data_IF_675827206639
#
_entry.id   IF_675827206639
#
_cell.length_a   1.000
_cell.length_b   1.000
_cell.length_c   1.000
_cell.angle_alpha   90.00
_cell.angle_beta   90.00
_cell.angle_gamma   90.00
#
_symmetry.space_group_name_H-M   'P 1'
#
loop_
_entity.id
_entity.type
_entity.pdbx_description
1 polymer ?
#
# COMPACT_ATOMS: atom_id res chain seq x y z
N UNK A 1 -0.40 17.42 -12.07
CA UNK A 1 -0.49 16.36 -12.45
C UNK A 1 -0.64 15.79 -11.04
N UNK A 2 -1.27 14.31 -10.76
CA UNK A 2 -1.52 13.87 -9.35
C UNK A 2 -0.73 12.89 -9.30
N UNK A 3 0.32 13.05 -8.09
CA UNK A 3 1.11 11.89 -7.49
C UNK A 3 0.36 10.71 -6.69
N UNK A 4 0.33 9.76 -7.32
CA UNK A 4 -0.78 8.67 -6.16
C UNK A 4 0.54 7.43 -5.50
N UNK A 5 0.69 7.90 -4.43
CA UNK A 5 1.96 7.12 -3.29
C UNK A 5 1.22 5.65 -3.18
N UNK A 6 1.32 4.53 -4.17
CA UNK A 6 1.50 2.95 -4.27
C UNK A 6 2.00 2.74 -3.07
N UNK A 7 1.71 2.42 -1.69
CA UNK A 7 2.06 1.69 -0.33
C UNK A 7 1.33 0.33 -0.85
N UNK A 8 2.79 -0.80 -0.72
CA UNK A 8 2.24 -2.18 -1.64
C UNK A 8 1.42 -2.92 -0.65
N UNK A 9 0.39 -3.86 -1.29
CA UNK A 9 -1.10 -4.40 -0.72
C UNK A 9 -2.03 -3.26 0.34
N UNK A 10 -2.02 -2.04 -0.41
CA UNK A 10 -2.81 -0.79 -0.03
C UNK A 10 -3.74 -0.28 -1.75
N UNK A 11 -4.50 -1.89 -2.14
CA UNK A 11 -4.91 -1.59 -3.27
C UNK A 11 -4.56 -0.73 -4.42
N UNK A 12 -3.47 -1.00 -4.66
CA UNK A 12 -2.53 -0.17 -5.97
C UNK A 12 -2.97 -0.33 -7.00
N UNK A 13 -3.30 -2.51 -7.32
CA UNK A 13 -3.47 -2.61 -8.66
C UNK A 13 -4.82 -1.90 -9.01
N UNK A 14 -5.54 -1.87 -8.19
CA UNK A 14 -7.33 -1.38 -8.02
C UNK A 14 -7.20 -0.33 -8.89
N UNK A 15 -6.02 0.88 -7.86
CA UNK A 15 -6.04 2.33 -8.31
C UNK A 15 -5.56 2.55 -9.66
N UNK A 16 -4.25 1.77 -10.05
CA UNK A 16 -3.51 2.10 -11.16
C UNK A 16 -4.70 1.63 -12.72
N UNK A 17 -5.02 0.70 -12.47
CA UNK A 17 -6.64 0.19 -13.61
C UNK A 17 -7.73 1.71 -13.42
N UNK A 18 -7.88 1.92 -12.31
CA UNK A 18 -8.82 3.15 -12.17
C UNK A 18 -8.33 4.02 -13.04
N UNK A 19 -6.92 4.39 -12.76
CA UNK A 19 -6.28 5.79 -13.41
C UNK A 19 -6.36 5.55 -14.94
N UNK A 20 -5.56 3.92 -15.06
CA UNK A 20 -5.58 4.11 -16.52
C UNK A 20 -6.89 4.14 -17.62
N UNK A 21 -8.09 3.86 -16.85
CA UNK A 21 -9.42 3.73 -17.14
C UNK A 21 -10.18 5.07 -17.66
N UNK A 22 -9.36 5.97 -17.02
CA UNK A 22 -9.76 7.61 -16.99
C UNK A 22 -8.59 8.47 -17.91
N UNK A 23 -7.15 8.04 -17.32
CA UNK A 23 -6.52 8.92 -18.27
C UNK A 23 -5.82 8.06 -19.50
N UNK A 24 -5.55 6.81 -20.09
CA UNK A 24 -4.98 6.40 -20.33
C UNK A 24 -3.59 6.17 -20.39
N UNK A 25 -2.94 6.38 -21.60
CA UNK A 25 -1.35 6.58 -21.46
C UNK A 25 -0.79 7.45 -20.54
N UNK A 26 -1.72 8.68 -20.29
CA UNK A 26 -0.99 9.49 -19.38
C UNK A 26 -1.03 9.07 -17.97
N UNK A 27 -1.44 8.14 -17.73
CA UNK A 27 -1.54 7.35 -16.17
C UNK A 27 -0.53 6.85 -16.15
N UNK A 28 0.85 7.16 -16.00
CA UNK A 28 2.01 6.60 -15.90
C UNK A 28 2.50 5.84 -14.22
N UNK A 29 3.18 4.15 -14.59
CA UNK A 29 3.62 3.53 -13.52
C UNK A 29 4.83 3.94 -13.26
N UNK A 30 5.68 4.48 -11.95
CA UNK A 30 6.81 4.40 -11.62
C UNK A 30 7.00 3.46 -10.67
N UNK A 31 7.79 2.54 -10.49
CA UNK A 31 8.50 1.85 -9.46
C UNK A 31 10.21 2.20 -9.13
N UNK A 32 10.53 3.04 -9.41
CA UNK A 32 12.27 3.37 -9.23
C UNK A 32 12.86 2.53 -7.90
N UNK A 33 13.47 1.70 -8.87
CA UNK A 33 14.50 1.17 -7.39
C UNK A 33 15.76 2.45 -6.60
N UNK A 34 16.05 3.22 -6.98
CA UNK A 34 16.68 4.50 -6.64
C UNK A 34 15.90 5.88 -6.09
N UNK A 35 15.49 6.43 -7.73
CA UNK A 35 15.26 7.66 -7.96
C UNK A 35 13.52 7.61 -8.88
N UNK A 36 13.11 8.44 -8.64
CA UNK A 36 12.00 8.96 -9.72
C UNK A 36 12.49 8.92 -11.07
N UNK A 37 11.15 8.31 -12.01
CA UNK A 37 11.56 8.32 -13.93
C UNK A 37 11.33 9.56 -14.07
N UNK A 38 11.77 9.95 -15.34
CA UNK A 38 11.65 11.34 -16.07
C UNK A 38 10.14 10.35 -16.83
N UNK A 39 9.34 11.88 -15.95
CA UNK A 39 7.33 12.00 -16.27
C UNK A 39 7.09 12.86 -17.97
N UNK A 40 6.59 12.38 -18.66
CA UNK A 40 6.53 12.80 -20.41
C UNK A 40 5.80 14.25 -19.10
N UNK A 41 5.28 15.76 -20.02
CA UNK A 41 4.84 17.26 -19.45
C UNK A 41 3.45 16.67 -19.39
N UNK A 42 3.04 15.96 -20.49
CA UNK A 42 1.48 15.84 -20.18
C UNK A 42 0.92 14.43 -19.39
N UNK A 43 1.61 14.27 -18.19
CA UNK A 43 1.58 13.11 -17.38
C UNK A 43 0.30 13.59 -16.43
N UNK A 44 -1.15 13.40 -16.49
CA UNK A 44 -1.90 13.10 -15.51
C UNK A 44 -1.89 12.85 -13.75
N UNK A 45 -1.33 11.64 -14.08
CA UNK A 45 -0.71 11.19 -12.68
C UNK A 45 0.12 9.76 -13.06
N UNK A 46 1.01 10.23 -11.45
CA UNK A 46 2.01 9.09 -11.93
C UNK A 46 1.46 8.82 -10.22
N UNK A 47 1.88 7.34 -10.67
CA UNK A 47 1.42 6.37 -9.46
C UNK A 47 2.91 4.78 -9.66
N UNK A 48 2.73 5.04 -8.22
CA UNK A 48 4.04 3.64 -8.07
C UNK A 48 4.37 3.67 -6.37
N UNK A 49 5.21 2.71 -6.62
CA UNK A 49 6.20 2.62 -5.16
C UNK A 49 7.00 3.77 -4.91
N UNK A 50 6.52 5.21 -4.59
CA UNK A 50 7.51 6.09 -4.97
C UNK A 50 7.54 6.89 -3.41
N UNK A 51 7.81 7.74 -3.04
CA UNK A 51 8.14 8.61 -2.03
C UNK A 51 7.28 10.04 -1.99
N UNK A 52 6.33 10.33 -1.17
CA UNK A 52 5.51 11.26 -1.27
C UNK A 52 5.70 12.64 -2.21
N UNK A 53 7.28 12.72 -1.72
CA UNK A 53 7.75 14.21 -2.11
C UNK A 53 8.85 13.72 -3.27
N UNK A 54 8.51 12.36 -4.48
CA UNK A 54 9.09 12.27 -5.23
C UNK A 54 8.89 13.32 -6.20
N UNK A 55 7.52 14.01 -6.53
CA UNK A 55 7.26 14.82 -7.81
C UNK A 55 6.23 15.53 -7.25
N UNK A 56 6.10 17.43 -7.55
CA UNK A 56 5.23 17.96 -7.80
C UNK A 56 4.05 17.66 -8.13
N UNK A 57 2.70 18.10 -6.98
CA UNK A 57 1.67 18.15 -7.16
C UNK A 57 0.65 17.91 -6.08
N UNK A 58 -0.59 17.55 -6.16
CA UNK A 58 -1.55 17.38 -5.12
C UNK A 58 -1.17 15.68 -5.40
N UNK A 59 -1.46 15.32 -4.04
CA UNK A 59 -1.09 13.78 -3.46
C UNK A 59 -2.24 12.93 -3.07
N UNK A 60 -2.06 11.72 -3.38
CA UNK A 60 -2.85 10.74 -3.24
C UNK A 60 -2.58 9.45 -1.88
N UNK A 61 -2.40 8.90 -1.11
CA UNK A 61 -2.51 8.13 -0.35
C UNK A 61 -3.60 6.85 0.08
N UNK A 62 -3.14 5.43 -0.01
CA UNK A 62 -3.79 4.70 1.02
C UNK A 62 -3.14 4.07 1.69
N UNK A 63 -4.06 3.66 2.68
CA UNK A 63 -3.66 2.47 3.89
C UNK A 63 -4.27 1.79 3.75
N UNK A 64 -3.48 0.22 4.28
CA UNK A 64 -4.29 -0.98 4.79
C UNK A 64 -3.98 -1.10 6.66
N UNK A 65 -4.96 -2.09 7.19
CA UNK A 65 -4.37 -2.46 8.31
C UNK A 65 -3.21 -3.03 8.24
N UNK A 66 -2.23 -2.56 9.39
CA UNK A 66 -1.00 -3.18 9.32
C UNK A 66 -0.93 -4.88 9.31
N UNK A 67 -1.55 -5.16 10.25
CA UNK A 67 -1.85 -7.01 10.08
C UNK A 67 -2.28 -7.21 9.19
N UNK A 68 -3.44 -7.16 8.34
CA UNK A 68 -3.82 -7.44 6.88
C UNK A 68 -3.22 -7.40 6.12
N UNK A 69 -2.41 -6.35 5.98
CA UNK A 69 -1.51 -5.84 5.01
C UNK A 69 0.05 -6.85 4.91
N UNK A 70 0.25 -7.21 6.39
CA UNK A 70 1.71 -8.19 6.56
C UNK A 70 1.11 -9.44 6.18
N UNK A 71 -0.20 -9.80 6.52
CA UNK A 71 -0.64 -11.12 5.73
C UNK A 71 -0.85 -11.16 4.24
N UNK A 72 -1.37 -9.95 3.48
CA UNK A 72 -1.48 -9.87 2.16
C UNK A 72 -0.03 -9.67 1.71
N UNK A 73 1.11 -9.45 2.39
CA UNK A 73 2.37 -9.30 1.74
C UNK A 73 2.74 -11.52 2.00
N UNK A 74 2.55 -11.75 3.24
CA UNK A 74 3.26 -13.00 3.01
C UNK A 74 2.62 -14.22 1.93
N UNK A 75 1.03 -14.00 1.50
CA UNK A 75 0.40 -14.52 0.54
C UNK A 75 1.13 -14.45 -0.44
N UNK A 76 1.50 -12.80 -0.86
CA UNK A 76 2.13 -12.69 -2.01
C UNK A 76 3.55 -13.38 -2.64
N UNK A 77 4.45 -12.97 -0.85
CA UNK A 77 5.68 -13.89 -1.04
C UNK A 77 5.58 -15.60 -1.37
N UNK A 78 4.64 -16.32 -0.52
CA UNK A 78 4.42 -17.44 -0.71
C UNK A 78 4.46 -18.25 -2.02
N UNK A 79 3.33 -17.28 -2.74
CA UNK A 79 3.13 -17.68 -4.03
C UNK A 79 5.01 -17.50 -4.88
N UNK A 80 5.19 -16.44 -4.86
CA UNK A 80 6.27 -15.89 -5.81
C UNK A 80 7.77 -17.14 -5.28
N UNK A 81 7.55 -17.88 -3.98
CA UNK A 81 8.77 -18.36 -3.61
C UNK A 81 8.60 -20.09 -4.05
N UNK A 82 6.86 -20.24 -3.85
CA UNK A 82 6.42 -21.49 -4.75
C UNK A 82 6.83 -21.71 -6.13
N UNK A 83 7.02 -20.70 -6.86
CA UNK A 83 7.29 -20.26 -8.28
C UNK A 83 8.64 -20.35 -8.82
N UNK A 84 9.83 -20.42 -7.35
CA UNK A 84 11.07 -19.92 -7.28
C UNK A 84 11.16 -18.55 -7.79
N UNK A 85 10.59 -17.79 -7.50
CA UNK A 85 10.87 -16.34 -7.87
C UNK A 85 11.46 -15.62 -7.03
N UNK A 86 12.35 -14.88 -6.88
CA UNK A 86 13.13 -14.31 -6.10
C UNK A 86 12.15 -13.47 -5.03
N UNK A 87 12.17 -13.28 -4.24
CA UNK A 87 11.80 -12.64 -2.96
C UNK A 87 12.60 -11.15 -2.63
N UNK A 88 12.17 -10.12 -2.59
CA UNK A 88 13.36 -8.81 -2.68
C UNK A 88 12.11 -7.79 -1.65
N UNK A 89 13.31 -6.89 -1.32
CA UNK A 89 12.29 -5.53 -0.61
C UNK A 89 13.96 -4.54 -0.44
N UNK A 90 13.57 -3.30 -1.42
CA UNK A 90 14.55 -2.41 -0.45
C UNK A 90 15.03 -2.08 0.23
N UNK A 91 14.43 -2.61 1.31
CA UNK A 91 15.07 -2.39 2.89
C UNK A 91 15.48 -3.27 3.31
N UNK A 92 15.83 -4.52 2.34
CA UNK A 92 16.68 -5.69 2.85
C UNK A 92 17.77 -6.45 2.15
N UNK A 93 18.64 -7.35 2.74
CA UNK A 93 19.27 -8.04 1.83
C UNK A 93 18.48 -9.63 1.24
N UNK A 94 19.04 -9.70 -0.75
CA UNK A 94 18.61 -10.50 -0.89
C UNK A 94 18.91 -11.83 0.40
N UNK A 95 17.61 -12.67 0.33
CA UNK A 95 17.70 -13.76 0.89
C UNK A 95 17.00 -13.54 2.47
N UNK A 96 16.86 -12.27 2.82
CA UNK A 96 16.28 -12.32 3.85
C UNK A 96 14.96 -13.00 4.66
N UNK A 97 14.12 -13.10 3.28
CA UNK A 97 12.96 -13.33 3.34
C UNK A 97 12.55 -14.91 3.00
N UNK A 98 13.23 -15.52 2.52
CA UNK A 98 12.78 -17.08 2.04
C UNK A 98 12.92 -17.98 2.88
N UNK A 99 13.82 -17.51 4.43
CA UNK A 99 13.66 -18.57 5.56
C UNK A 99 12.63 -18.44 6.42
N UNK A 100 11.69 -17.59 6.28
CA UNK A 100 10.97 -16.79 7.17
C UNK A 100 9.23 -16.87 6.52
N UNK A 101 9.63 -17.22 5.16
CA UNK A 101 8.04 -17.19 4.04
C UNK A 101 8.28 -18.88 4.93
N UNK A 102 10.09 -19.73 4.42
CA UNK A 102 9.38 -21.67 5.09
C UNK A 102 9.04 -21.56 6.52
N UNK A 103 9.24 -20.36 7.14
CA UNK A 103 9.16 -20.80 8.73
C UNK A 103 7.41 -20.81 8.76
N UNK A 104 6.79 -19.63 8.40
CA UNK A 104 5.52 -19.15 8.30
C UNK A 104 4.61 -20.68 7.70
N UNK A 105 5.01 -21.33 6.44
CA UNK A 105 5.00 -22.53 5.96
C UNK A 105 4.52 -23.49 7.16
N UNK A 106 5.29 -23.29 7.71
CA UNK A 106 5.74 -24.40 9.11
C UNK A 106 4.39 -23.91 9.99
N UNK A 107 4.59 -23.73 10.23
CA UNK A 107 4.08 -22.84 11.51
C UNK A 107 3.33 -21.67 11.44
N UNK A 108 2.63 -21.15 11.23
CA UNK A 108 1.34 -19.84 10.61
C UNK A 108 2.24 -18.83 11.84
N UNK A 109 2.47 -19.03 12.99
CA UNK A 109 2.70 -17.87 14.50
C UNK A 109 4.34 -17.33 14.20
N UNK A 110 5.13 -17.83 12.87
CA UNK A 110 6.23 -17.45 12.31
C UNK A 110 5.92 -16.19 11.82
N UNK A 111 4.53 -15.67 11.38
CA UNK A 111 4.30 -14.81 10.76
C UNK A 111 4.50 -13.06 11.56
N UNK A 112 4.66 -13.15 12.65
CA UNK A 112 5.07 -12.43 13.88
C UNK A 112 7.06 -11.92 13.69
N UNK A 113 7.80 -12.82 13.37
CA UNK A 113 9.13 -12.28 12.23
C UNK A 113 9.32 -11.81 11.23
N UNK A 114 8.20 -12.36 10.44
CA UNK A 114 7.58 -11.67 8.88
C UNK A 114 6.70 -10.50 9.33
N UNK A 115 6.50 -10.14 10.16
CA UNK A 115 6.32 -8.57 10.66
C UNK A 115 6.94 -7.88 11.23
N UNK A 116 8.00 -7.91 11.82
CA UNK A 116 9.47 -7.59 12.10
C UNK A 116 10.05 -7.09 11.12
N UNK A 117 10.08 -8.07 9.88
CA UNK A 117 10.69 -7.61 8.58
C UNK A 117 10.81 -6.13 8.16
N UNK A 118 9.35 -5.83 8.30
CA UNK A 118 8.35 -4.77 7.61
C UNK A 118 8.66 -4.84 5.95
N UNK A 119 8.73 -5.26 4.79
CA UNK A 119 9.03 -5.54 3.97
C UNK A 119 8.84 -3.87 2.96
N UNK A 120 7.86 -2.96 4.10
CA UNK A 120 7.60 -2.18 2.96
C UNK A 120 7.14 -0.73 3.94
N UNK A 121 8.00 -0.16 4.79
CA UNK A 121 7.29 0.27 5.99
C UNK A 121 6.49 1.38 5.83
N UNK A 122 5.43 2.35 6.40
CA UNK A 122 4.87 3.77 5.73
C UNK A 122 5.50 4.55 5.63
N UNK A 123 6.23 5.47 6.56
CA UNK A 123 7.23 6.52 6.72
C UNK A 123 7.77 6.24 5.46
N UNK A 124 8.34 5.23 5.05
CA UNK A 124 9.43 5.88 4.01
C UNK A 124 8.20 6.60 2.52
N UNK A 125 6.98 6.10 2.68
CA UNK A 125 6.23 6.66 1.79
C UNK A 125 5.78 8.01 1.75
N UNK A 126 5.86 8.68 2.90
CA UNK A 126 5.66 9.77 3.59
C UNK A 126 6.57 10.04 3.44
N UNK A 127 7.43 10.24 3.46
CA UNK A 127 8.82 10.71 3.37
C UNK A 127 8.71 11.95 3.65
N UNK A 128 8.33 12.33 5.36
CA UNK A 128 8.49 13.51 6.37
C UNK A 128 7.06 14.16 6.29
N UNK A 129 6.11 13.44 4.86
CA UNK A 129 5.11 14.70 5.59
C UNK A 129 4.18 14.21 6.64
N UNK A 130 3.31 14.51 6.72
CA UNK A 130 2.02 14.51 7.95
C UNK A 130 0.92 14.09 7.11
N UNK A 131 0.33 13.10 7.54
CA UNK A 131 -1.01 12.73 6.63
C UNK A 131 -1.88 14.07 6.27
N UNK A 132 -1.83 15.15 7.02
CA UNK A 132 -2.87 16.11 6.47
C UNK A 132 -2.65 16.70 5.32
N UNK A 133 -1.27 16.60 5.10
CA UNK A 133 -0.65 17.12 3.67
C UNK A 133 -0.65 16.61 2.43
N UNK A 134 -1.25 14.83 2.62
CA UNK A 134 -1.94 14.95 1.12
C UNK A 134 -3.56 15.44 1.37
N UNK A 135 -4.10 15.45 -0.23
CA UNK A 135 -5.31 15.82 -0.52
C UNK A 135 -6.31 14.81 -0.48
N UNK A 136 -5.83 13.24 -0.86
CA UNK A 136 -6.62 12.76 -0.52
C UNK A 136 -6.06 11.46 0.37
N UNK A 137 -6.82 11.04 1.66
CA UNK A 137 -5.82 9.93 2.54
C UNK A 137 -7.09 9.04 2.53
N UNK A 138 -7.08 7.59 2.26
CA UNK A 138 -8.02 6.95 2.29
C UNK A 138 -7.25 5.38 3.07
N UNK A 139 -8.41 4.32 3.10
CA UNK A 139 -7.98 2.81 3.86
C UNK A 139 -8.51 2.10 2.61
N UNK A 140 -7.96 1.03 2.63
CA UNK A 140 -8.06 -0.11 1.62
C UNK A 140 -9.21 -0.94 1.57
N UNK A 141 -9.76 -0.99 2.76
CA UNK A 141 -11.14 -0.91 3.55
C UNK A 141 -12.20 -0.43 3.15
N UNK A 142 -11.81 0.57 2.61
CA UNK A 142 -13.34 1.46 2.88
C UNK A 142 -12.83 2.19 1.36
N UNK A 143 -12.31 1.24 0.29
CA UNK A 143 -12.29 1.17 -0.89
C UNK A 143 -13.37 2.04 -1.49
N UNK A 144 -14.52 2.00 -1.41
CA UNK A 144 -15.22 2.78 -2.45
C UNK A 144 -15.43 4.35 -1.64
N UNK A 145 -15.02 4.88 -0.36
CA UNK A 145 -14.88 5.97 0.05
C UNK A 145 -13.81 7.18 -0.45
N UNK A 146 -12.50 5.66 -0.30
CA UNK A 146 -11.47 6.36 -1.80
C UNK A 146 -11.97 6.93 -2.94
N UNK A 147 -12.81 6.65 -3.75
CA UNK A 147 -12.90 6.78 -5.33
C UNK A 147 -13.68 7.95 -4.82
N UNK A 148 -14.51 7.97 -4.28
CA UNK A 148 -15.74 9.22 -3.83
C UNK A 148 -14.61 10.29 -3.39
N UNK A 149 -14.00 10.08 -2.49
CA UNK A 149 -13.06 11.84 -2.65
C UNK A 149 -12.17 12.46 -3.68
N UNK A 150 -11.45 10.83 -4.40
CA UNK A 150 -11.01 11.66 -5.52
C UNK A 150 -12.07 12.26 -6.01
N UNK A 151 -13.16 11.84 -6.58
CA UNK A 151 -13.96 12.55 -7.63
C UNK A 151 -14.34 13.72 -6.79
N UNK A 152 -14.76 13.99 -5.40
CA UNK A 152 -14.85 14.94 -5.08
C UNK A 152 -13.61 16.26 -5.03
N UNK A 153 -12.29 15.82 -4.90
CA UNK A 153 -11.09 16.61 -4.64
C UNK A 153 -10.50 17.01 -6.38
N UNK A 154 -10.86 15.80 -7.13
CA UNK A 154 -10.22 16.00 -8.36
C UNK A 154 -10.84 16.66 -9.23
N UNK A 155 -12.08 15.94 -9.33
CA UNK A 155 -13.83 15.76 -10.61
C UNK A 155 -13.21 14.65 -10.93
N UNK A 156 -12.53 13.33 -10.73
CA UNK A 156 -11.88 12.30 -11.72
C UNK A 156 -12.85 11.38 -11.33
N UNK A 157 -13.53 10.62 -11.71
CA UNK A 157 -14.57 9.49 -11.29
C UNK A 157 -13.80 8.32 -11.25
N UNK A 158 -13.32 7.61 -10.79
CA UNK A 158 -12.51 6.15 -11.07
C UNK A 158 -13.81 4.70 -10.91
N UNK A 159 -13.62 4.02 -11.76
CA UNK A 159 -14.70 2.67 -11.49
C UNK A 159 -14.23 2.02 -10.63
N UNK A 160 -14.70 1.44 -10.06
CA UNK A 160 -14.31 0.59 -8.63
C UNK A 160 -14.07 -0.67 -9.50
N UNK A 161 -12.62 -0.91 -9.56
CA UNK A 161 -12.02 -2.51 -10.11
C UNK A 161 -11.42 -3.11 -8.91
N UNK A 162 -12.18 -3.75 -8.08
CA UNK A 162 -11.11 -4.42 -7.14
C UNK A 162 -11.12 -5.67 -7.95
N UNK A 163 -9.47 -5.33 -8.12
CA UNK A 163 -8.50 -6.71 -8.42
C UNK A 163 -7.75 -7.33 -6.92
N UNK A 164 -7.33 -8.64 -7.42
CA UNK A 164 -7.13 -9.18 -6.51
C UNK A 164 -7.05 -9.36 -5.22
N UNK A 165 -8.27 -9.57 -4.82
CA UNK A 165 -8.20 -10.03 -3.24
C UNK A 165 -7.94 -11.25 -2.74
N UNK A 166 -7.61 -11.32 -2.04
CA UNK A 166 -7.01 -12.49 -1.26
C UNK A 166 -7.54 -13.36 -0.50
N UNK A 167 -8.22 -14.08 -0.75
CA UNK A 167 -9.48 -14.83 -0.32
C UNK A 167 -9.07 -15.63 0.98
N UNK A 168 -7.63 -15.99 0.68
CA UNK A 168 -6.65 -17.05 1.58
C UNK A 168 -6.30 -16.34 3.09
N UNK A 169 -6.72 -16.84 4.31
CA UNK A 169 -6.64 -16.74 5.62
C UNK A 169 -5.24 -17.73 5.98
N UNK A 170 -4.64 -17.31 7.05
CA UNK A 170 -3.53 -18.22 7.48
C UNK A 170 -3.97 -18.75 8.94
N UNK A 171 -5.73 -18.82 9.03
CA UNK A 171 -5.79 -19.46 10.23
C UNK A 171 -5.06 -18.83 11.34
N UNK A 172 -4.54 -17.62 11.82
CA UNK A 172 -4.26 -17.25 13.10
C UNK A 172 -5.08 -17.46 13.67
N UNK A 173 -4.96 -17.41 15.39
CA UNK A 173 -5.19 -17.35 16.63
C UNK A 173 -5.38 -16.07 16.49
N UNK A 174 -6.44 -15.06 17.71
CA UNK A 174 -6.31 -13.84 18.40
C UNK A 174 -4.64 -13.62 18.98
N UNK A 175 -4.05 -14.59 20.05
CA UNK A 175 -2.71 -13.67 20.27
C UNK A 175 -1.66 -13.79 19.59
N UNK A 176 -1.81 -14.76 18.61
CA UNK A 176 -0.68 -13.89 17.47
C UNK A 176 -1.01 -13.60 16.49
N UNK A 177 -2.50 -12.53 16.07
CA UNK A 177 -2.93 -11.40 15.60
C UNK A 177 -2.57 -10.29 15.94
N UNK A 178 -2.74 -10.22 17.90
CA UNK A 178 -2.33 -9.18 19.09
C UNK A 178 -0.58 -9.06 19.01
N UNK A 179 -0.09 -10.29 18.74
CA UNK A 179 2.04 -10.19 18.75
C UNK A 179 1.99 -9.49 17.73
N UNK A 180 1.63 -10.23 16.48
CA UNK A 180 1.86 -9.18 14.82
C UNK A 180 1.29 -7.99 14.95
N UNK A 181 0.37 -7.22 15.32
CA UNK A 181 -0.19 -5.87 16.09
C UNK A 181 1.07 -5.03 16.90
N UNK A 182 1.39 -5.82 18.06
CA UNK A 182 2.35 -5.34 18.87
C UNK A 182 3.36 -5.03 18.01
N UNK A 183 4.28 -6.12 17.43
CA UNK A 183 5.36 -5.35 16.40
C UNK A 183 5.18 -4.42 15.83
N UNK A 184 3.92 -4.19 15.13
CA UNK A 184 3.43 -2.84 14.30
C UNK A 184 2.61 -1.82 14.37
N UNK A 185 2.65 -1.49 16.14
CA UNK A 185 2.37 -0.68 16.38
C UNK A 185 2.73 0.57 15.96
N UNK A 186 3.89 1.09 15.62
CA UNK A 186 4.17 2.68 15.03
C UNK A 186 3.07 2.62 13.61
N UNK A 187 2.84 1.43 12.64
CA UNK A 187 2.16 1.60 11.59
C UNK A 187 0.58 1.36 12.03
N UNK A 188 0.16 0.60 12.87
CA UNK A 188 -1.24 0.99 13.81
C UNK A 188 -1.91 2.56 13.90
N UNK A 189 -1.04 2.98 14.67
CA UNK A 189 -1.19 4.16 15.28
C UNK A 189 -1.03 5.02 13.85
N UNK A 190 -0.26 5.08 12.95
CA UNK A 190 -0.23 5.78 11.71
C UNK A 190 -1.99 5.57 10.70
N UNK A 191 -1.98 4.11 10.60
CA UNK A 191 -3.80 3.57 9.62
C UNK A 191 -4.24 4.17 10.70
N UNK A 192 -4.62 4.34 12.05
CA UNK A 192 -5.63 4.77 12.61
C UNK A 192 -5.74 6.16 12.25
N UNK A 193 -4.66 7.21 12.29
CA UNK A 193 -4.55 7.95 12.03
C UNK A 193 -5.23 8.11 10.61
N UNK A 194 -4.94 8.13 9.89
CA UNK A 194 -5.17 8.04 8.17
C UNK A 194 -6.81 7.50 7.89
N UNK A 195 -7.48 6.69 9.12
CA UNK A 195 -8.57 6.63 9.06
C UNK A 195 -9.60 7.41 9.62
N UNK A 196 -8.67 7.71 10.61
CA UNK A 196 -9.57 8.61 11.85
C UNK A 196 -9.81 10.02 10.40
N UNK A 197 -8.85 10.63 9.79
CA UNK A 197 -8.61 11.66 8.89
C UNK A 197 -9.44 11.42 7.77
N UNK A 198 -9.67 10.37 7.12
CA UNK A 198 -10.47 9.68 5.82
C UNK A 198 -12.03 10.18 6.58
N UNK A 199 -12.35 9.83 7.74
CA UNK A 199 -13.69 9.84 8.32
C UNK A 199 -14.12 11.49 8.44
N UNK A 200 -12.94 11.91 8.85
CA UNK A 200 -13.61 13.61 9.05
C UNK A 200 -13.58 13.91 7.78
N UNK A 201 -13.06 13.93 6.83
CA UNK A 201 -13.26 14.37 5.70
C UNK A 201 -13.97 14.36 4.62
N UNK A 202 -14.74 12.31 5.16
CA UNK A 202 -15.83 12.51 4.43
C UNK A 202 -17.31 13.36 4.87
N UNK A 203 -17.25 13.26 6.30
CA UNK A 203 -17.99 13.85 7.02
C UNK A 203 -18.37 15.07 6.77
N UNK A 204 -17.37 16.04 5.78
CA UNK A 204 -17.78 17.19 5.19
C UNK A 204 -17.93 17.58 4.22
N UNK A 205 -18.22 16.55 3.51
CA UNK A 205 -18.38 16.24 2.35
C UNK A 205 -20.16 16.09 1.90
#
# INVERSE_FOLDING_TARGET
MIVSVHVPKCAGTSMMDGWRSVFGGRAVEDYPPERPGAVAPDTAVVHGHIQATAYEGPRVIVLRHPVERTISFFHQWDRRHALGRPLWSRFHEPGTFEPVVEAVRRDPRAIIDFARLDPGPYWWYLDGLALDEFDVVGIAERYTDVLEAIEHRFGVRLPDTRSNITEQRLGLDEATLEAVASVLEPSVELWEEARDLAERRGATR
#
